data_IF_925586075811
#
_entry.id   IF_925586075811
#
_cell.length_a   1.000
_cell.length_b   1.000
_cell.length_c   1.000
_cell.angle_alpha   90.00
_cell.angle_beta   90.00
_cell.angle_gamma   90.00
#
_symmetry.space_group_name_H-M   'P 1'
#
loop_
_entity.id
_entity.type
_entity.pdbx_description
1 polymer ?
#
# COMPACT_ATOMS: atom_id res chain seq x y z
N UNK A 1 0.00 24.58 -4.69
CA UNK A 1 -0.17 24.11 -3.33
C UNK A 1 -1.61 23.20 -3.65
N UNK A 2 -2.79 24.28 -4.18
CA UNK A 2 -4.76 24.03 -4.00
C UNK A 2 -4.37 22.34 -5.18
N UNK A 3 -3.56 22.43 -5.99
CA UNK A 3 -3.87 21.30 -7.13
C UNK A 3 -2.90 19.96 -6.40
N UNK A 4 -2.73 20.00 -5.72
CA UNK A 4 -1.75 18.71 -4.82
C UNK A 4 -2.76 17.69 -3.73
N UNK A 5 -3.78 18.57 -3.19
CA UNK A 5 -5.16 18.74 -2.22
C UNK A 5 -6.37 18.35 -3.26
N UNK A 6 -6.18 18.77 -4.56
CA UNK A 6 -6.91 18.43 -5.66
C UNK A 6 -7.17 16.53 -5.79
N UNK A 7 -5.33 16.20 -6.51
CA UNK A 7 -5.13 15.28 -6.70
C UNK A 7 -5.08 14.29 -5.63
N UNK A 8 -4.52 14.15 -4.35
CA UNK A 8 -5.01 13.36 -3.18
C UNK A 8 -6.24 13.06 -3.08
N UNK A 9 -6.93 14.36 -3.30
CA UNK A 9 -8.91 13.94 -3.14
C UNK A 9 -9.20 13.04 -3.97
N UNK A 10 -8.73 13.21 -5.34
CA UNK A 10 -8.96 12.14 -6.80
C UNK A 10 -9.01 10.95 -6.55
N UNK A 11 -7.16 10.55 -6.01
CA UNK A 11 -7.21 9.73 -5.72
C UNK A 11 -7.71 8.59 -4.09
N UNK A 12 -8.12 9.47 -3.43
CA UNK A 12 -9.12 8.83 -1.53
C UNK A 12 -10.01 8.30 -2.43
N UNK A 13 -10.48 9.21 -3.64
CA UNK A 13 -12.42 9.03 -3.95
C UNK A 13 -12.06 7.42 -4.71
N UNK A 14 -11.15 7.25 -5.56
CA UNK A 14 -10.49 5.94 -6.49
C UNK A 14 -10.37 5.09 -5.40
N UNK A 15 -9.76 4.97 -4.68
CA UNK A 15 -9.63 4.27 -3.61
C UNK A 15 -10.82 3.39 -3.09
N UNK A 16 -11.53 4.26 -2.16
CA UNK A 16 -13.14 3.91 -1.92
C UNK A 16 -13.29 3.45 -2.65
N UNK A 17 -14.17 3.70 -4.07
CA UNK A 17 -14.71 2.84 -5.01
C UNK A 17 -14.29 1.44 -5.27
N UNK A 18 -12.63 1.14 -5.43
CA UNK A 18 -12.22 -0.06 -5.54
C UNK A 18 -12.45 -0.81 -4.62
N UNK A 19 -12.17 -0.21 -3.33
CA UNK A 19 -12.50 -0.73 -1.47
C UNK A 19 -13.64 -1.35 -1.66
N UNK A 20 -14.58 -0.76 -2.29
CA UNK A 20 -16.29 -1.19 -2.11
C UNK A 20 -16.51 -1.83 -2.87
N UNK A 21 -16.10 -2.18 -4.23
CA UNK A 21 -16.42 -3.28 -4.82
C UNK A 21 -15.73 -4.02 -4.72
N UNK A 22 -14.27 -3.98 -4.57
CA UNK A 22 -12.69 -5.36 -3.91
C UNK A 22 -12.72 -4.96 -2.94
N UNK A 23 -13.81 -5.79 -1.87
CA UNK A 23 -13.23 -5.95 -0.15
C UNK A 23 -11.92 -6.04 0.17
N UNK A 24 -11.23 -7.63 -0.61
CA UNK A 24 -10.20 -8.20 -0.61
C UNK A 24 -9.36 -7.26 -1.89
N UNK A 25 -9.17 -6.09 -2.02
CA UNK A 25 -8.27 -6.13 -3.22
C UNK A 25 -6.97 -5.48 -2.36
N UNK A 26 -6.80 -5.14 -1.13
CA UNK A 26 -5.34 -4.91 -0.08
C UNK A 26 -5.41 -6.18 0.43
N UNK A 27 -5.80 -7.37 0.44
CA UNK A 27 -6.27 -8.32 1.63
C UNK A 27 -4.76 -8.77 1.49
N UNK A 28 -3.41 -8.66 0.00
CA UNK A 28 -2.18 -9.11 -0.07
C UNK A 28 -1.01 -8.23 0.79
N UNK A 29 -1.57 -7.15 0.78
CA UNK A 29 -0.71 -6.13 1.47
C UNK A 29 0.13 -6.18 2.54
N UNK A 30 1.17 -6.26 2.88
CA UNK A 30 1.66 -6.50 4.09
C UNK A 30 1.68 -8.47 4.45
N UNK A 31 1.11 -9.25 3.75
CA UNK A 31 1.35 -10.36 3.49
C UNK A 31 2.57 -11.35 2.57
N UNK A 32 3.20 -10.81 2.24
CA UNK A 32 4.54 -11.42 0.68
C UNK A 32 4.85 -12.03 1.90
N UNK A 33 5.31 -12.82 1.18
CA UNK A 33 6.59 -14.08 1.89
C UNK A 33 7.69 -12.80 2.11
N UNK A 34 8.34 -13.20 3.42
CA UNK A 34 9.36 -12.16 3.59
C UNK A 34 8.96 -11.03 4.26
N UNK A 35 7.72 -10.48 4.75
CA UNK A 35 6.83 -9.70 5.38
C UNK A 35 6.94 -10.10 6.69
N UNK A 36 7.15 -9.34 7.77
CA UNK A 36 7.28 -9.74 9.56
C UNK A 36 6.44 -9.48 9.71
N UNK A 37 5.23 -10.47 10.49
CA UNK A 37 4.27 -10.47 11.40
C UNK A 37 4.50 -11.07 12.48
N UNK A 38 4.83 -10.34 13.27
CA UNK A 38 4.94 -11.15 15.02
C UNK A 38 3.67 -10.85 15.38
N UNK A 39 2.82 -11.87 16.46
CA UNK A 39 1.95 -11.98 17.23
C UNK A 39 2.60 -12.34 18.74
N UNK A 40 2.16 -11.33 19.47
CA UNK A 40 2.55 -11.81 20.54
C UNK A 40 2.45 -12.80 21.20
N UNK A 41 2.70 -13.62 22.19
CA UNK A 41 2.23 -15.27 22.63
C UNK A 41 0.75 -14.34 23.75
N UNK A 42 0.72 -13.33 24.62
CA UNK A 42 -0.54 -13.01 25.52
C UNK A 42 -1.49 -12.20 24.70
N UNK A 43 -1.15 -11.85 23.26
CA UNK A 43 -1.93 -11.60 22.20
C UNK A 43 -2.28 -10.42 22.13
N UNK A 44 -1.41 -9.50 23.44
CA UNK A 44 -1.43 -7.90 23.30
C UNK A 44 -0.94 -6.85 22.40
N UNK A 45 0.14 -7.87 21.82
CA UNK A 45 1.08 -6.76 20.93
C UNK A 45 1.02 -7.34 18.95
N UNK A 46 0.17 -7.31 18.18
CA UNK A 46 1.02 -7.04 16.98
C UNK A 46 1.43 -6.30 16.69
N UNK A 47 2.78 -6.72 15.79
CA UNK A 47 4.03 -5.88 15.07
C UNK A 47 4.12 -6.17 13.63
N UNK A 48 3.71 -5.88 12.75
CA UNK A 48 3.36 -5.89 11.23
C UNK A 48 4.56 -5.21 10.62
N UNK A 49 5.45 -5.77 10.42
CA UNK A 49 7.21 -4.84 8.93
C UNK A 49 6.84 -5.29 7.77
N UNK A 50 6.38 -4.43 6.70
CA UNK A 50 6.02 -5.36 5.08
C UNK A 50 7.67 -4.56 4.62
N UNK A 51 8.43 -5.32 4.90
CA UNK A 51 9.23 -5.29 4.54
C UNK A 51 9.39 -5.26 2.87
N UNK A 52 9.00 -6.95 2.18
CA UNK A 52 9.08 -7.30 1.13
C UNK A 52 8.00 -6.22 0.11
N UNK A 53 6.66 -5.77 0.81
CA UNK A 53 5.82 -5.45 0.44
C UNK A 53 6.13 -3.93 -0.05
N UNK A 54 7.43 -3.42 0.70
CA UNK A 54 7.24 -1.98 0.51
C UNK A 54 8.04 -1.73 -0.91
N UNK A 55 9.69 -2.80 -0.85
CA UNK A 55 10.35 -2.94 -2.02
C UNK A 55 9.98 -3.02 -3.09
N UNK A 56 8.94 -3.90 -3.31
CA UNK A 56 8.19 -4.46 -4.68
C UNK A 56 7.49 -3.03 -4.95
N UNK A 57 6.94 -1.88 -3.93
CA UNK A 57 6.02 -1.12 -4.06
C UNK A 57 6.98 0.24 -4.85
N UNK A 58 8.27 0.49 -3.87
CA UNK A 58 9.08 1.01 -4.72
C UNK A 58 9.46 1.29 -5.68
N UNK A 59 9.68 -0.50 -6.18
CA UNK A 59 10.73 -0.22 -7.66
C UNK A 59 9.55 -0.30 -8.75
N UNK A 60 8.61 -0.39 -8.15
CA UNK A 60 6.91 -0.24 -9.08
C UNK A 60 6.74 0.89 -9.36
N UNK A 61 7.13 2.12 -8.38
CA UNK A 61 6.61 3.28 -8.53
C UNK A 61 7.80 3.93 -9.18
N UNK A 62 9.02 3.47 -8.78
CA UNK A 62 10.23 3.98 -9.73
C UNK A 62 10.11 3.57 -10.89
N UNK A 63 10.09 2.47 -11.39
CA UNK A 63 9.30 2.08 -13.04
C UNK A 63 8.42 3.09 -13.47
N UNK A 64 7.36 2.89 -12.99
CA UNK A 64 6.53 3.67 -13.49
C UNK A 64 6.81 5.60 -13.40
N UNK A 65 6.98 5.88 -12.67
CA UNK A 65 7.71 7.21 -12.67
C UNK A 65 9.12 7.56 -14.01
N UNK A 66 10.01 6.74 -14.32
CA UNK A 66 10.58 6.66 -15.19
C UNK A 66 10.20 6.52 -16.56
N UNK A 67 9.08 5.86 -16.58
CA UNK A 67 8.57 5.58 -17.97
C UNK A 67 7.44 7.04 -18.04
N UNK A 68 7.02 7.71 -17.35
CA UNK A 68 6.25 9.21 -16.95
C UNK A 68 7.40 9.93 -17.38
N UNK A 69 8.24 10.52 -16.98
CA UNK A 69 9.39 11.28 -16.74
C UNK A 69 10.47 11.35 -18.26
N UNK A 70 10.39 10.36 -19.10
CA UNK A 70 10.41 10.46 -20.44
C UNK A 70 9.39 11.80 -21.21
#
# INVERSE_FOLDING_TARGET
>A
MAKIFLLIGIVFVFLGIILNIFPNALSWFGKLPGDISYHSPSGQTRVYFPIVTMIIISVVLSIVLHIFRR
#
